data_IF_204354730312
#
_entry.id   IF_204354730312
#
_cell.length_a   1.000
_cell.length_b   1.000
_cell.length_c   1.000
_cell.angle_alpha   90.00
_cell.angle_beta   90.00
_cell.angle_gamma   90.00
#
_symmetry.space_group_name_H-M   'P 1'
#
loop_
_entity.id
_entity.type
_entity.pdbx_description
1 polymer ?
#
# COMPACT_ATOMS: atom_id res chain seq x y z
N UNK A 1 -97.11 -4.90 -5.07
CA UNK A 1 -96.70 -5.44 -3.53
C UNK A 1 -95.59 -5.94 -3.72
N UNK A 2 -94.78 -4.43 -3.35
CA UNK A 2 -93.27 -4.10 -3.50
C UNK A 2 -92.49 -5.62 -2.45
N UNK A 3 -91.52 -5.85 -3.11
CA UNK A 3 -90.83 -6.96 -2.55
C UNK A 3 -89.41 -6.34 -2.21
N UNK A 4 -89.12 -6.53 -0.81
CA UNK A 4 -87.69 -6.63 -0.01
C UNK A 4 -86.70 -7.47 -0.36
N UNK A 5 -85.97 -7.57 -1.27
CA UNK A 5 -85.07 -8.87 -1.30
C UNK A 5 -83.90 -8.78 -0.68
N UNK A 6 -83.41 -7.26 -0.75
CA UNK A 6 -82.06 -7.65 0.45
C UNK A 6 -81.53 -5.87 0.89
N UNK A 7 -81.59 -5.96 2.46
CA UNK A 7 -80.58 -4.80 2.94
C UNK A 7 -79.47 -4.93 3.19
N UNK A 8 -78.52 -4.00 2.43
CA UNK A 8 -77.09 -4.31 3.03
C UNK A 8 -76.77 -5.01 4.07
N UNK A 9 -76.76 -5.38 4.45
CA UNK A 9 -76.34 -6.22 6.02
C UNK A 9 -75.09 -5.79 6.99
N UNK A 10 -75.10 -4.26 6.98
CA UNK A 10 -74.06 -3.13 8.12
C UNK A 10 -74.74 -3.60 9.62
N UNK A 11 -74.00 -4.29 9.92
CA UNK A 11 -74.98 -4.95 11.60
C UNK A 11 -74.74 -3.50 12.47
N UNK A 12 -73.86 -2.43 12.49
CA UNK A 12 -73.60 -1.63 13.41
C UNK A 12 -73.52 -0.23 13.29
N UNK A 13 -74.29 0.52 13.95
CA UNK A 13 -74.62 2.50 13.88
C UNK A 13 -73.86 2.55 14.83
N UNK A 14 -73.48 3.80 15.13
CA UNK A 14 -73.25 5.15 16.25
C UNK A 14 -74.32 5.63 16.24
N UNK A 15 -74.46 5.87 17.82
CA UNK A 15 -75.54 7.43 18.04
C UNK A 15 -75.40 8.45 17.18
N UNK A 16 -74.12 9.23 17.00
CA UNK A 16 -73.77 10.48 15.74
C UNK A 16 -74.61 10.56 14.28
N UNK A 17 -75.10 8.64 13.75
CA UNK A 17 -75.45 8.15 12.50
C UNK A 17 -74.90 9.01 11.51
N UNK A 18 -75.31 9.15 10.34
CA UNK A 18 -74.58 9.40 8.67
C UNK A 18 -73.78 8.57 8.16
N UNK A 19 -74.41 7.25 8.84
CA UNK A 19 -74.02 6.00 7.26
C UNK A 19 -74.30 5.68 6.64
N UNK A 20 -73.83 4.98 5.54
CA UNK A 20 -74.96 5.04 4.10
C UNK A 20 -75.42 3.69 4.13
N UNK A 21 -76.90 3.58 3.85
CA UNK A 21 -77.36 2.17 4.02
C UNK A 21 -78.23 1.98 2.63
N UNK A 22 -78.07 1.16 1.99
CA UNK A 22 -78.29 0.64 1.00
C UNK A 22 -79.23 -0.79 0.99
N UNK A 23 -80.77 -0.17 0.36
CA UNK A 23 -82.04 -1.07 0.41
C UNK A 23 -81.73 -1.57 -0.71
N UNK A 24 -82.15 -2.87 -1.30
CA UNK A 24 -82.19 -3.18 -2.65
C UNK A 24 -83.50 -3.82 -3.19
N UNK A 25 -84.03 -3.96 -3.52
CA UNK A 25 -85.35 -4.26 -3.92
C UNK A 25 -86.14 -4.19 -5.32
N UNK A 26 -87.48 -4.59 -5.49
CA UNK A 26 -88.42 -4.14 -6.92
C UNK A 26 -89.43 -3.22 -6.81
N UNK A 27 -89.73 -2.42 -7.54
CA UNK A 27 -91.07 -1.78 -7.64
C UNK A 27 -91.17 -0.49 -6.55
N UNK A 28 -89.61 -0.18 -5.74
CA UNK A 28 -89.50 1.12 -5.43
C UNK A 28 -90.08 2.73 -5.55
N UNK A 29 -90.01 2.23 -7.07
CA UNK A 29 -91.09 3.77 -7.77
C UNK A 29 -92.22 4.06 -6.96
N UNK A 30 -93.10 2.84 -7.24
CA UNK A 30 -94.66 3.42 -6.60
C UNK A 30 -94.11 3.58 -5.27
N UNK A 31 -93.45 3.58 -4.52
CA UNK A 31 -93.48 4.39 -2.69
C UNK A 31 -93.46 5.58 -3.04
N UNK A 32 -93.90 6.18 -1.94
CA UNK A 32 -94.07 7.89 -2.42
C UNK A 32 -93.45 8.53 -1.00
N UNK A 33 -93.39 7.88 0.17
CA UNK A 33 -92.56 8.15 1.35
C UNK A 33 -92.25 6.99 1.58
N UNK A 34 -90.52 7.33 1.57
CA UNK A 34 -88.84 6.07 2.59
C UNK A 34 -88.70 6.57 3.47
N UNK A 35 -88.58 6.36 4.57
CA UNK A 35 -87.93 6.68 5.87
C UNK A 35 -87.91 5.50 6.74
N UNK A 36 -86.61 5.90 7.46
CA UNK A 36 -85.98 4.71 8.32
C UNK A 36 -86.34 5.62 9.46
N UNK A 37 -86.83 5.01 10.39
CA UNK A 37 -87.04 5.06 11.71
C UNK A 37 -86.84 4.56 12.89
N UNK A 38 -86.34 4.58 14.12
CA UNK A 38 -85.54 4.23 14.82
C UNK A 38 -86.37 4.81 16.45
N UNK A 39 -86.47 3.50 17.20
CA UNK A 39 -87.14 3.84 18.50
C UNK A 39 -86.32 3.37 19.72
N UNK A 40 -86.35 4.10 20.73
CA UNK A 40 -85.61 3.03 21.81
C UNK A 40 -86.49 1.81 22.62
N UNK A 41 -86.53 0.90 22.53
CA UNK A 41 -86.97 0.16 23.38
C UNK A 41 -87.04 0.03 24.67
N UNK A 42 -88.33 0.13 24.64
CA UNK A 42 -89.18 0.21 26.07
C UNK A 42 -88.41 -0.65 27.23
N UNK A 43 -87.59 -0.41 28.30
CA UNK A 43 -87.74 -0.92 29.65
C UNK A 43 -89.42 -0.31 30.57
N UNK A 44 -89.68 -1.43 30.84
CA UNK A 44 -91.87 -0.83 31.11
C UNK A 44 -91.98 0.09 32.35
N UNK A 45 -91.23 1.20 32.63
CA UNK A 45 -91.85 2.19 33.57
C UNK A 45 -90.96 3.73 32.98
N UNK A 46 -91.82 4.20 31.61
CA UNK A 46 -91.74 5.35 31.51
C UNK A 46 -92.92 5.96 30.55
N UNK A 47 -93.64 7.16 31.06
CA UNK A 47 -94.94 7.63 30.82
C UNK A 47 -94.47 8.86 29.96
N UNK A 48 -93.60 8.50 28.67
CA UNK A 48 -93.50 9.90 28.04
C UNK A 48 -93.32 8.85 26.53
N UNK A 49 -94.09 9.57 25.41
CA UNK A 49 -94.06 8.92 24.02
C UNK A 49 -92.52 8.84 23.72
N UNK A 50 -92.33 7.95 23.46
CA UNK A 50 -90.96 7.30 22.93
C UNK A 50 -90.29 8.72 21.14
N UNK A 51 -89.60 9.26 21.70
CA UNK A 51 -88.79 9.68 20.98
C UNK A 51 -88.39 9.05 19.59
N UNK A 52 -88.88 9.43 18.88
CA UNK A 52 -88.73 9.02 17.21
C UNK A 52 -87.42 9.86 16.55
N UNK A 53 -87.09 8.80 16.29
CA UNK A 53 -85.69 9.84 15.15
C UNK A 53 -85.92 9.01 13.51
N UNK A 54 -86.21 10.08 13.08
CA UNK A 54 -86.49 9.58 11.40
C UNK A 54 -85.70 10.15 10.25
N UNK A 55 -85.24 9.63 9.67
CA UNK A 55 -84.53 9.83 8.96
C UNK A 55 -85.35 9.29 7.04
N UNK A 56 -85.39 10.24 6.38
CA UNK A 56 -86.07 10.42 5.07
C UNK A 56 -84.76 9.79 3.94
N UNK A 57 -84.98 8.91 3.03
CA UNK A 57 -84.55 8.41 1.71
C UNK A 57 -83.71 9.52 1.64
N UNK A 58 -82.40 9.44 1.45
CA UNK A 58 -81.43 10.54 0.26
C UNK A 58 -81.37 10.18 -1.03
N UNK A 59 -81.49 9.34 -1.75
CA UNK A 59 -82.10 9.14 -2.86
C UNK A 59 -82.54 7.24 -3.20
N UNK A 60 -83.58 7.85 -4.50
CA UNK A 60 -84.39 6.51 -4.47
C UNK A 60 -84.63 6.49 -6.00
N UNK A 61 -84.46 5.11 -6.41
CA UNK A 61 -84.55 4.46 -7.67
C UNK A 61 -85.35 3.53 -7.62
N UNK A 62 -85.88 3.11 -9.22
CA UNK A 62 -86.83 1.37 -8.84
C UNK A 62 -86.12 0.49 -8.12
N UNK A 63 -84.75 0.18 -8.33
CA UNK A 63 -84.80 -0.78 -7.80
C UNK A 63 -83.59 -0.72 -6.24
N UNK A 64 -83.50 0.63 -5.93
CA UNK A 64 -82.37 0.66 -4.66
C UNK A 64 -83.00 2.00 -4.34
N UNK A 65 -83.17 2.02 -2.87
CA UNK A 65 -83.41 2.86 -1.97
C UNK A 65 -82.23 3.61 -0.65
N UNK A 66 -81.49 4.29 -1.01
CA UNK A 66 -80.50 4.80 0.18
C UNK A 66 -80.84 5.77 0.57
N UNK A 67 -80.56 5.71 2.46
CA UNK A 67 -80.68 6.09 3.56
C UNK A 67 -79.45 6.20 4.15
N UNK A 68 -79.27 7.74 5.13
CA UNK A 68 -78.21 7.47 6.00
C UNK A 68 -79.12 7.29 7.06
N UNK A 69 -78.23 6.30 8.36
CA UNK A 69 -78.49 6.22 9.76
C UNK A 69 -79.02 7.43 10.50
N UNK A 70 -80.25 7.51 10.76
CA UNK A 70 -80.75 9.14 11.78
C UNK A 70 -79.68 8.61 13.41
N UNK A 71 -79.38 10.06 13.52
CA UNK A 71 -78.63 10.36 14.72
C UNK A 71 -79.80 10.38 15.88
N UNK A 72 -78.85 9.23 17.05
CA UNK A 72 -80.10 8.92 18.27
C UNK A 72 -79.29 9.91 19.19
N UNK A 73 -80.01 10.04 20.40
CA UNK A 73 -79.48 11.14 21.30
C UNK A 73 -78.67 9.89 22.49
N UNK A 74 -77.57 11.06 22.37
CA UNK A 74 -77.00 10.41 23.56
C UNK A 74 -76.95 10.20 24.98
N UNK A 75 -78.33 10.97 25.57
CA UNK A 75 -78.20 10.87 27.10
C UNK A 75 -79.02 9.13 27.38
N UNK A 76 -78.60 8.30 27.09
CA UNK A 76 -79.22 7.01 27.01
C UNK A 76 -78.26 5.68 27.22
N UNK A 77 -77.19 5.67 27.34
CA UNK A 77 -75.76 4.48 27.00
C UNK A 77 -76.37 2.82 26.88
N UNK A 78 -77.36 2.78 27.41
CA UNK A 78 -77.96 1.48 28.29
C UNK A 78 -79.20 1.44 27.08
N UNK A 79 -79.63 1.88 26.81
CA UNK A 79 -81.01 1.99 25.82
C UNK A 79 -80.51 1.04 24.51
N UNK A 80 -81.45 0.07 24.09
CA UNK A 80 -81.27 -0.72 23.30
C UNK A 80 -82.25 0.05 22.26
N UNK A 81 -81.86 0.35 20.71
CA UNK A 81 -82.75 0.73 19.63
C UNK A 81 -83.27 -0.27 18.85
N UNK A 82 -84.82 0.05 18.02
CA UNK A 82 -85.20 -1.13 17.22
C UNK A 82 -85.66 -0.21 15.88
N UNK A 83 -85.09 -0.64 15.01
CA UNK A 83 -85.34 -0.10 13.90
C UNK A 83 -86.24 -0.69 12.72
N UNK A 84 -86.98 0.43 12.33
CA UNK A 84 -88.44 0.37 11.30
C UNK A 84 -87.82 0.91 10.24
N UNK A 85 -88.37 0.28 8.99
CA UNK A 85 -88.26 0.76 7.94
C UNK A 85 -89.60 0.97 7.33
N UNK A 86 -90.19 2.31 6.89
CA UNK A 86 -91.19 2.57 6.44
C UNK A 86 -91.44 3.03 4.94
N UNK A 87 -92.31 2.09 4.41
CA UNK A 87 -92.80 2.49 3.11
C UNK A 87 -93.96 2.87 2.84
N UNK A 88 -94.20 3.63 3.08
CA UNK A 88 -95.64 4.64 3.00
C UNK A 88 -96.67 4.32 4.11
N UNK A 89 -97.38 3.34 4.24
CA UNK A 89 -98.33 2.53 5.14
C UNK A 89 -97.69 1.36 5.80
N UNK A 90 -96.21 0.72 5.69
CA UNK A 90 -95.99 -0.49 5.43
C UNK A 90 -94.64 0.04 6.26
N UNK A 91 -94.79 -0.75 7.84
CA UNK A 91 -93.64 -0.60 8.48
C UNK A 91 -93.28 -1.86 8.43
N UNK A 92 -91.64 -2.28 8.46
CA UNK A 92 -91.18 -3.61 8.58
C UNK A 92 -89.96 -3.66 9.41
N UNK A 93 -89.82 -4.61 10.75
CA UNK A 93 -88.61 -4.24 11.56
C UNK A 93 -87.65 -4.98 11.02
N UNK A 94 -86.63 -3.83 11.85
CA UNK A 94 -84.90 -4.84 10.92
C UNK A 94 -84.81 -5.37 12.41
N UNK A 95 -84.78 -6.61 12.19
CA UNK A 95 -83.99 -7.21 13.41
C UNK A 95 -83.01 -7.02 13.09
N UNK A 96 -81.92 -7.15 12.82
CA UNK A 96 -80.42 -7.82 12.31
C UNK A 96 -79.87 -6.12 13.27
N UNK A 97 -79.75 -4.71 12.84
CA UNK A 97 -79.76 -3.88 13.23
C UNK A 97 -79.09 -3.21 14.98
N UNK A 98 -78.17 -3.39 15.21
CA UNK A 98 -77.66 -2.54 16.52
C UNK A 98 -77.33 -1.44 16.92
N UNK A 99 -77.58 -0.52 17.39
CA UNK A 99 -76.62 1.00 17.53
C UNK A 99 -75.67 0.82 18.80
N UNK A 100 -74.54 0.97 18.61
CA UNK A 100 -73.52 1.50 18.92
C UNK A 100 -73.42 2.13 19.68
N UNK A 101 -72.39 3.10 20.93
CA UNK A 101 -72.02 4.03 21.30
C UNK A 101 -70.81 4.68 20.30
N UNK A 102 -70.90 5.92 20.59
CA UNK A 102 -69.36 6.43 20.02
C UNK A 102 -68.76 5.78 19.73
N UNK A 103 -67.37 6.21 18.84
CA UNK A 103 -65.88 5.68 19.27
C UNK A 103 -65.25 6.67 19.92
N UNK A 104 -64.20 5.81 21.08
CA UNK A 104 -63.47 7.10 21.67
C UNK A 104 -62.47 6.72 21.15
N UNK A 105 -61.82 7.85 21.17
CA UNK A 105 -60.01 8.37 20.48
C UNK A 105 -59.40 8.99 21.65
N UNK A 106 -58.04 8.50 22.26
CA UNK A 106 -57.12 8.74 22.45
C UNK A 106 -56.13 9.10 22.27
N UNK A 107 -55.25 10.26 23.22
CA UNK A 107 -54.38 11.41 22.70
C UNK A 107 -53.25 10.72 21.77
N UNK A 108 -52.58 11.29 21.06
CA UNK A 108 -51.84 10.50 20.08
C UNK A 108 -50.24 10.43 20.68
N UNK A 109 -49.61 8.81 20.61
CA UNK A 109 -48.72 8.99 21.57
C UNK A 109 -47.17 9.42 20.58
N UNK A 110 -47.29 9.60 19.55
CA UNK A 110 -46.36 9.79 18.99
C UNK A 110 -46.73 11.53 17.67
N UNK A 111 -45.99 12.53 18.33
CA UNK A 111 -46.74 13.71 17.74
C UNK A 111 -45.75 14.52 16.64
N UNK A 112 -44.76 13.33 15.81
CA UNK A 112 -43.93 13.90 14.96
C UNK A 112 -43.69 12.80 13.88
N UNK A 113 -44.21 13.12 12.84
CA UNK A 113 -43.98 12.39 11.70
C UNK A 113 -42.64 12.02 10.98
N UNK A 114 -42.10 10.63 11.55
CA UNK A 114 -40.96 10.76 10.88
C UNK A 114 -41.18 9.13 10.18
N UNK A 115 -42.56 8.75 10.26
CA UNK A 115 -42.58 7.80 9.47
C UNK A 115 -43.67 7.59 8.24
N UNK A 116 -44.22 7.31 7.51
CA UNK A 116 -45.27 7.24 6.48
C UNK A 116 -46.64 6.64 7.01
N UNK A 117 -46.76 6.00 8.20
CA UNK A 117 -47.79 5.85 9.04
C UNK A 117 -48.23 6.19 10.26
N UNK A 118 -49.58 7.27 10.60
CA UNK A 118 -49.78 7.62 11.61
C UNK A 118 -50.60 6.44 12.23
N UNK A 119 -50.10 5.81 13.20
CA UNK A 119 -50.87 4.95 14.45
C UNK A 119 -52.00 5.80 15.22
N UNK A 120 -53.47 5.64 15.59
CA UNK A 120 -54.09 6.45 16.17
C UNK A 120 -54.95 4.96 17.12
N UNK A 121 -54.69 5.21 18.35
CA UNK A 121 -55.73 4.29 19.67
C UNK A 121 -56.97 4.84 19.95
N UNK A 122 -57.68 3.96 20.68
CA UNK A 122 -59.18 4.14 20.67
C UNK A 122 -59.79 2.68 21.37
N UNK A 123 -61.22 2.89 20.96
CA UNK A 123 -61.96 1.98 21.66
C UNK A 123 -63.23 2.27 20.76
N UNK A 124 -63.85 1.08 20.05
CA UNK A 124 -64.93 1.00 19.50
C UNK A 124 -65.00 1.14 17.87
N UNK A 125 -63.98 1.50 17.18
CA UNK A 125 -63.57 1.65 15.92
C UNK A 125 -64.59 0.80 14.88
N UNK A 126 -64.21 -0.44 15.06
CA UNK A 126 -65.00 -1.70 14.33
C UNK A 126 -66.13 -1.80 14.50
N UNK A 127 -66.79 -1.33 15.26
CA UNK A 127 -68.44 -1.02 15.11
C UNK A 127 -68.73 0.05 15.11
N UNK A 128 -68.39 1.06 14.75
CA UNK A 128 -68.33 2.42 14.51
C UNK A 128 -68.55 2.59 12.80
N UNK A 129 -67.45 2.43 12.18
CA UNK A 129 -67.69 2.26 10.46
C UNK A 129 -66.40 0.97 10.19
N UNK A 130 -66.95 0.83 8.75
CA UNK A 130 -65.45 -0.03 7.76
C UNK A 130 -64.61 1.40 7.20
N UNK A 131 -63.28 0.53 7.16
CA UNK A 131 -62.22 0.97 6.58
C UNK A 131 -62.14 2.43 5.87
N UNK A 132 -62.91 1.40 4.52
CA UNK A 132 -63.00 2.61 3.64
C UNK A 132 -64.08 3.62 3.32
N UNK A 133 -65.57 3.82 4.51
CA UNK A 133 -66.14 5.05 4.70
C UNK A 133 -65.17 5.37 5.68
N UNK A 134 -64.33 5.31 6.52
CA UNK A 134 -63.38 6.45 7.17
C UNK A 134 -62.88 7.23 6.56
N UNK A 135 -63.22 8.43 6.84
CA UNK A 135 -62.10 9.70 6.52
C UNK A 135 -61.42 10.54 7.61
N UNK A 136 -59.65 10.55 7.52
CA UNK A 136 -59.02 11.31 7.86
C UNK A 136 -58.40 12.27 7.11
N UNK A 137 -57.69 13.58 7.92
CA UNK A 137 -57.12 14.36 7.65
C UNK A 137 -56.54 15.19 8.48
N UNK A 138 -55.15 15.16 7.98
CA UNK A 138 -54.19 15.61 8.79
C UNK A 138 -53.60 17.35 8.21
N UNK A 139 -54.54 18.18 9.12
CA UNK A 139 -54.75 19.64 8.08
C UNK A 139 -55.37 19.92 7.33
N UNK A 140 -55.04 20.35 5.77
CA UNK A 140 -56.05 20.13 4.72
C UNK A 140 -55.93 19.20 3.53
N UNK A 141 -54.75 18.17 4.06
CA UNK A 141 -54.95 17.12 3.55
C UNK A 141 -55.59 15.58 3.64
N UNK A 142 -56.25 14.75 3.08
CA UNK A 142 -56.97 13.93 3.12
C UNK A 142 -55.88 12.75 2.96
N UNK A 143 -56.08 11.80 4.58
CA UNK A 143 -54.90 10.80 4.84
C UNK A 143 -56.12 9.22 4.62
N UNK A 144 -55.73 8.57 3.46
CA UNK A 144 -56.18 7.24 3.22
C UNK A 144 -55.71 6.14 5.03
N UNK A 145 -57.72 5.63 5.44
CA UNK A 145 -57.55 4.75 6.14
C UNK A 145 -56.95 3.56 5.58
N UNK A 146 -55.65 2.80 5.80
CA UNK A 146 -55.35 1.62 5.55
C UNK A 146 -55.76 0.72 6.17
N UNK A 147 -55.95 0.13 7.50
CA UNK A 147 -56.36 -0.58 8.34
C UNK A 147 -56.86 -0.08 9.55
N UNK A 148 -58.71 -0.62 9.96
CA UNK A 148 -59.29 -0.06 10.67
C UNK A 148 -59.39 -1.42 11.80
N UNK A 149 -58.88 -1.47 13.36
CA UNK A 149 -59.19 -2.36 13.92
C UNK A 149 -59.71 -1.93 15.24
N UNK A 150 -60.60 -2.93 16.12
CA UNK A 150 -61.48 -1.93 17.32
C UNK A 150 -60.61 -1.04 18.07
N UNK A 151 -59.48 -1.54 18.09
CA UNK A 151 -58.66 -0.37 19.42
C UNK A 151 -57.75 0.58 18.67
N UNK A 152 -57.32 0.49 17.24
CA UNK A 152 -56.27 1.44 16.61
C UNK A 152 -56.68 1.34 15.01
N UNK A 153 -56.38 2.63 14.33
CA UNK A 153 -56.76 2.89 13.10
C UNK A 153 -55.20 3.47 12.47
N UNK A 154 -54.76 2.78 11.24
CA UNK A 154 -53.76 3.18 10.39
C UNK A 154 -54.10 4.30 9.36
N UNK A 155 -52.85 5.14 9.47
CA UNK A 155 -53.33 6.10 8.50
C UNK A 155 -51.76 6.32 7.79
N UNK A 156 -52.07 6.45 6.21
CA UNK A 156 -51.12 6.83 5.43
C UNK A 156 -50.82 8.34 5.48
N UNK A 157 -49.44 8.38 6.19
CA UNK A 157 -49.29 9.84 6.03
C UNK A 157 -48.83 10.30 4.80
N UNK A 158 -48.90 12.12 4.46
CA UNK A 158 -48.67 12.58 3.24
C UNK A 158 -47.43 13.07 3.19
N UNK A 159 -46.58 12.70 2.22
CA UNK A 159 -45.14 12.47 1.70
C UNK A 159 -44.46 13.95 1.95
N UNK A 160 -45.76 15.08 1.38
CA UNK A 160 -45.40 16.27 1.32
C UNK A 160 -46.34 17.28 2.51
N UNK A 161 -45.86 18.42 3.37
CA UNK A 161 -46.37 18.77 4.30
C UNK A 161 -47.61 19.63 3.63
N UNK A 162 -48.80 19.21 4.45
CA UNK A 162 -49.79 20.07 3.99
C UNK A 162 -49.84 21.38 4.81
N UNK A 163 -51.04 22.12 4.73
CA UNK A 163 -51.17 23.69 4.95
C UNK A 163 -52.19 23.48 6.32
N UNK A 164 -52.40 23.99 7.47
CA UNK A 164 -53.40 24.26 8.51
C UNK A 164 -54.54 24.34 7.80
N UNK A 165 -54.88 23.73 8.04
CA UNK A 165 -57.04 23.93 7.92
C UNK A 165 -57.56 25.55 8.51
N UNK A 166 -57.00 25.60 9.40
CA UNK A 166 -57.30 26.87 10.23
C UNK A 166 -57.05 28.29 9.65
N UNK A 167 -58.04 28.98 9.39
CA UNK A 167 -57.68 30.67 9.21
C UNK A 167 -57.48 31.30 10.25
N UNK A 168 -56.70 31.06 11.36
CA UNK A 168 -56.05 31.99 11.97
C UNK A 168 -54.71 32.49 11.57
N UNK A 169 -54.69 33.12 10.82
CA UNK A 169 -52.89 33.94 10.57
C UNK A 169 -52.53 34.50 11.50
N UNK A 170 -51.96 34.13 12.44
CA UNK A 170 -51.19 34.61 12.97
C UNK A 170 -49.53 34.42 12.16
N UNK A 171 -48.81 35.81 12.67
CA UNK A 171 -47.19 35.81 11.78
C UNK A 171 -46.87 35.43 13.00
N UNK A 172 -46.09 33.82 12.85
CA UNK A 172 -44.72 33.92 13.47
C UNK A 172 -44.23 32.54 12.48
N UNK A 173 -42.99 32.81 12.51
CA UNK A 173 -42.16 31.49 11.57
C UNK A 173 -41.49 30.83 12.66
N UNK A 174 -43.00 29.76 13.25
CA UNK A 174 -42.65 28.59 13.93
C UNK A 174 -43.19 27.66 12.85
N UNK A 175 -43.09 26.00 12.55
CA UNK A 175 -43.69 24.87 12.42
C UNK A 175 -44.85 24.67 13.32
N UNK A 176 -46.22 25.34 12.63
CA UNK A 176 -47.36 25.14 12.87
C UNK A 176 -47.84 23.81 13.58
N UNK A 177 -48.58 23.04 14.88
CA UNK A 177 -48.80 22.01 14.54
C UNK A 177 -50.08 21.69 13.48
N UNK A 178 -49.87 20.42 12.91
CA UNK A 178 -51.00 20.27 11.88
C UNK A 178 -52.15 19.38 12.74
N UNK A 179 -53.26 19.78 12.96
CA UNK A 179 -54.43 19.09 13.72
C UNK A 179 -55.07 17.88 12.59
N UNK A 180 -55.00 16.51 13.56
CA UNK A 180 -55.16 15.39 13.01
C UNK A 180 -57.03 14.94 13.32
N UNK A 181 -57.52 15.33 12.24
CA UNK A 181 -58.91 15.52 11.90
C UNK A 181 -59.74 13.92 11.50
N UNK A 182 -60.16 13.12 12.11
CA UNK A 182 -60.99 11.90 11.88
C UNK A 182 -62.46 12.12 11.68
N UNK A 183 -63.44 11.51 10.69
CA UNK A 183 -64.49 11.98 11.10
C UNK A 183 -64.92 10.32 10.23
N UNK A 184 -66.10 9.89 10.99
CA UNK A 184 -66.64 8.44 10.87
C UNK A 184 -68.67 9.34 10.88
N UNK A 185 -68.87 8.79 9.82
CA UNK A 185 -70.04 9.04 9.45
C UNK A 185 -70.76 11.09 9.29
N UNK A 186 -71.43 11.28 10.33
CA UNK A 186 -71.62 12.56 10.67
C UNK A 186 -70.83 12.99 11.78
N UNK A 187 -70.30 12.24 13.04
CA UNK A 187 -69.51 12.77 13.93
C UNK A 187 -67.40 13.29 12.92
N UNK A 188 -67.25 14.01 13.69
CA UNK A 188 -65.92 14.84 13.67
C UNK A 188 -64.95 14.61 15.01
N UNK A 189 -64.39 14.54 14.80
CA UNK A 189 -63.32 14.01 16.43
C UNK A 189 -62.14 14.76 15.93
N UNK A 190 -60.97 15.39 16.46
CA UNK A 190 -59.76 16.40 16.56
C UNK A 190 -59.09 15.58 17.79
N UNK A 191 -58.38 14.13 17.34
CA UNK A 191 -57.31 13.37 18.04
C UNK A 191 -56.11 13.81 18.66
N UNK A 192 -55.57 15.21 18.10
CA UNK A 192 -54.32 15.46 18.36
C UNK A 192 -53.67 16.49 17.12
N UNK A 193 -52.87 17.01 17.88
CA UNK A 193 -51.45 17.67 16.62
C UNK A 193 -50.05 17.16 15.83
N UNK A 194 -49.82 17.30 14.99
CA UNK A 194 -48.69 16.58 14.66
C UNK A 194 -47.58 17.38 13.41
N UNK A 195 -46.33 17.19 13.63
CA UNK A 195 -45.57 18.11 13.48
C UNK A 195 -44.41 17.07 12.29
N UNK A 196 -43.66 17.52 11.23
CA UNK A 196 -42.92 16.98 10.41
C UNK A 196 -41.57 17.70 10.81
N UNK A 197 -40.42 16.39 9.99
CA UNK A 197 -39.58 16.90 10.60
C UNK A 197 -38.50 17.81 9.78
N UNK A 198 -37.72 18.93 10.34
CA UNK A 198 -37.23 19.34 8.88
C UNK A 198 -35.48 19.09 8.24
N UNK A 199 -35.08 18.40 7.45
CA UNK A 199 -34.15 18.37 7.00
C UNK A 199 -33.25 19.40 6.47
N UNK A 200 -31.96 19.67 7.05
CA UNK A 200 -31.36 20.70 6.90
C UNK A 200 -29.98 20.22 5.69
N UNK A 201 -30.58 20.73 4.37
CA UNK A 201 -29.82 20.53 3.61
C UNK A 201 -28.43 22.20 3.35
N UNK A 202 -27.67 21.99 4.01
CA UNK A 202 -26.48 22.77 3.90
C UNK A 202 -25.94 23.21 2.40
N UNK A 203 -25.88 24.10 1.46
CA UNK A 203 -25.54 23.99 -0.01
C UNK A 203 -24.62 23.77 0.18
N UNK A 204 -23.78 22.88 -1.00
CA UNK A 204 -22.41 22.38 -1.16
C UNK A 204 -21.85 23.32 -1.69
N UNK A 205 -22.24 24.49 -2.50
CA UNK A 205 -21.50 25.63 -3.23
C UNK A 205 -20.99 26.46 -2.19
N UNK A 206 -21.19 26.36 -0.40
CA UNK A 206 -20.57 26.60 0.21
C UNK A 206 -19.34 25.99 1.17
N UNK A 207 -19.56 24.42 0.50
CA UNK A 207 -18.41 23.53 1.52
C UNK A 207 -17.40 23.63 0.81
N UNK A 208 -17.34 23.54 -0.93
CA UNK A 208 -16.36 23.48 -1.65
C UNK A 208 -15.24 24.09 -1.62
N UNK A 209 -15.41 25.71 -1.83
CA UNK A 209 -14.61 26.76 -1.31
C UNK A 209 -13.59 26.92 -0.06
N UNK A 210 -14.77 26.43 1.06
CA UNK A 210 -13.94 26.32 1.79
C UNK A 210 -12.63 25.56 2.11
N UNK A 211 -12.66 24.06 1.33
CA UNK A 211 -11.81 23.25 1.37
C UNK A 211 -10.49 23.32 -0.04
N UNK A 212 -11.26 23.76 -0.74
CA UNK A 212 -9.96 24.38 -1.65
C UNK A 212 -9.23 25.20 -1.40
N UNK A 213 -9.95 26.27 -1.34
CA UNK A 213 -8.77 27.69 -0.46
C UNK A 213 -7.72 27.41 0.34
N UNK A 214 -7.57 26.40 1.25
CA UNK A 214 -7.11 26.56 2.36
C UNK A 214 -6.18 24.94 1.96
N UNK A 215 -6.85 24.28 1.13
CA UNK A 215 -5.71 23.50 0.62
C UNK A 215 -4.49 23.68 -0.71
N UNK A 216 -5.16 24.89 -1.47
CA UNK A 216 -3.83 25.35 -2.65
C UNK A 216 -3.02 26.08 -1.63
N UNK A 217 -3.84 26.91 -0.40
CA UNK A 217 -2.68 27.89 0.43
C UNK A 217 -1.68 26.72 1.14
N UNK A 218 -1.86 25.36 1.18
CA UNK A 218 -0.92 24.91 1.83
C UNK A 218 0.11 24.07 0.84
N UNK A 219 -0.63 23.71 -0.31
CA UNK A 219 0.48 23.39 -1.54
C UNK A 219 1.55 24.28 -1.90
N UNK A 220 0.88 25.59 -1.80
CA UNK A 220 1.85 26.85 -2.35
C UNK A 220 2.63 26.92 -1.18
N UNK A 221 2.59 27.00 -0.16
CA UNK A 221 3.59 26.88 1.25
C UNK A 221 4.62 25.79 1.11
N UNK A 222 4.16 24.46 0.79
CA UNK A 222 4.80 23.58 0.99
C UNK A 222 6.28 23.27 -0.43
N UNK A 223 5.44 24.01 -1.57
CA UNK A 223 6.39 23.88 -2.62
C UNK A 223 7.56 25.37 -2.63
N UNK A 224 7.07 26.58 -1.92
CA UNK A 224 7.74 27.41 -1.77
C UNK A 224 8.63 27.15 -0.48
N UNK A 225 8.41 26.55 0.46
CA UNK A 225 9.24 25.76 1.68
C UNK A 225 10.58 24.72 0.92
N UNK A 226 9.68 23.87 0.12
CA UNK A 226 10.80 22.99 -0.83
C UNK A 226 11.37 23.73 -2.20
N UNK A 227 11.17 24.24 -2.35
CA UNK A 227 12.27 25.68 -3.64
C UNK A 227 13.17 26.29 -2.85
N UNK A 228 12.55 26.59 -1.50
CA UNK A 228 13.75 27.75 -0.97
C UNK A 228 14.84 26.23 0.00
N UNK A 229 14.60 25.51 0.68
CA UNK A 229 15.07 23.95 0.78
C UNK A 229 15.81 23.62 -0.13
N UNK A 230 15.52 23.52 -1.29
CA UNK A 230 15.96 22.80 -2.66
C UNK A 230 17.08 23.75 -2.52
N UNK A 231 17.21 24.94 -3.61
CA UNK A 231 17.96 26.08 -3.63
C UNK A 231 19.08 26.16 -2.12
N UNK A 232 18.75 25.94 -1.01
CA UNK A 232 19.82 26.13 0.00
C UNK A 232 20.39 24.95 0.65
N UNK A 233 20.31 23.49 -0.06
CA UNK A 233 21.02 22.78 -0.24
C UNK A 233 22.17 22.77 -1.90
N UNK A 234 21.29 23.14 -2.63
CA UNK A 234 22.04 22.95 -4.05
C UNK A 234 23.23 24.08 -3.34
N UNK A 235 23.15 25.54 -2.96
CA UNK A 235 23.70 26.25 -2.71
C UNK A 235 25.52 25.53 -1.72
N UNK A 236 24.79 25.19 -0.92
CA UNK A 236 25.92 23.93 -0.12
C UNK A 236 26.51 23.33 -0.85
N UNK A 237 25.86 22.35 -1.75
CA UNK A 237 26.67 21.57 -2.36
C UNK A 237 27.71 22.34 -3.41
N UNK A 238 27.01 23.82 -4.11
CA UNK A 238 27.64 24.01 -5.16
C UNK A 238 29.39 24.84 -3.87
N UNK A 239 28.73 25.61 -2.87
CA UNK A 239 30.31 25.54 -2.21
C UNK A 239 31.02 24.05 -1.96
N UNK A 240 30.46 23.41 -1.55
CA UNK A 240 31.46 21.38 -1.46
C UNK A 240 32.09 21.40 -2.69
N UNK A 241 31.41 21.82 -3.35
CA UNK A 241 31.70 21.97 -4.76
C UNK A 241 33.18 22.17 -5.12
N UNK A 242 32.42 23.76 -5.09
CA UNK A 242 33.79 24.78 -5.39
C UNK A 242 35.22 24.42 -4.60
N UNK A 243 34.90 24.16 -3.23
CA UNK A 243 36.17 23.91 -2.19
C UNK A 243 36.70 22.67 -2.61
N UNK A 244 36.05 21.68 -3.18
CA UNK A 244 36.93 20.61 -3.69
C UNK A 244 37.59 20.47 -5.08
N UNK A 245 36.79 21.50 -5.85
CA UNK A 245 37.60 22.20 -6.95
C UNK A 245 38.86 23.01 -6.56
N UNK A 246 38.80 24.17 -5.60
CA UNK A 246 39.87 24.61 -5.72
C UNK A 246 41.36 23.87 -4.74
N UNK A 247 41.06 23.03 -3.48
CA UNK A 247 41.29 22.01 -3.45
C UNK A 247 42.23 21.04 -4.39
N UNK A 248 41.43 20.76 -4.84
CA UNK A 248 41.93 19.60 -6.22
C UNK A 248 43.01 20.24 -7.38
N UNK A 249 43.26 21.88 -7.67
CA UNK A 249 43.93 22.61 -8.48
C UNK A 249 44.87 23.12 -7.10
N UNK A 250 44.74 23.23 -5.50
CA UNK A 250 45.80 23.17 -5.17
C UNK A 250 46.66 22.28 -4.76
N UNK A 251 46.09 21.62 -4.86
CA UNK A 251 47.16 19.96 -4.90
C UNK A 251 47.28 19.47 -6.12
N UNK A 252 46.56 19.54 -7.26
CA UNK A 252 47.67 18.89 -8.67
C UNK A 252 48.83 20.29 -8.64
N UNK A 253 48.68 22.11 -8.14
CA UNK A 253 49.83 22.66 -8.45
C UNK A 253 50.93 22.10 -7.13
N UNK A 254 50.72 21.93 -6.26
CA UNK A 254 51.58 20.85 -5.47
C UNK A 254 52.43 20.12 -5.73
N UNK A 255 51.31 19.02 -6.10
CA UNK A 255 51.95 17.96 -6.79
C UNK A 255 52.61 18.14 -8.24
N UNK A 256 52.24 19.04 -8.58
CA UNK A 256 53.06 19.38 -10.10
C UNK A 256 54.52 20.09 -9.82
N UNK A 257 54.33 21.14 -8.66
CA UNK A 257 55.97 21.57 -8.28
C UNK A 257 56.82 20.89 -7.25
N UNK A 258 56.30 19.88 -6.41
CA UNK A 258 56.85 18.63 -5.88
C UNK A 258 57.67 17.99 -7.11
N UNK A 259 56.75 17.70 -7.84
CA UNK A 259 57.05 16.64 -8.90
C UNK A 259 58.49 17.25 -9.87
N UNK A 260 58.13 18.56 -10.22
CA UNK A 260 59.33 19.43 -10.77
C UNK A 260 60.48 19.60 -10.00
N UNK A 261 60.66 19.70 -8.90
CA UNK A 261 61.38 19.79 -8.05
C UNK A 261 62.24 18.42 -7.78
N UNK A 262 61.23 17.71 -7.97
CA UNK A 262 61.96 15.72 -7.86
C UNK A 262 62.35 15.61 -9.03
N UNK A 263 62.14 15.85 -10.24
CA UNK A 263 62.69 15.98 -11.50
C UNK A 263 64.00 16.10 -11.24
N UNK A 264 63.70 17.75 -11.66
CA UNK A 264 65.18 18.67 -10.93
C UNK A 264 66.32 17.92 -10.27
N UNK A 265 65.85 17.77 -9.16
CA UNK A 265 66.68 17.34 -7.88
C UNK A 265 67.21 15.80 -8.49
N UNK A 266 66.48 14.80 -9.13
CA UNK A 266 67.00 14.08 -9.46
C UNK A 266 67.83 13.58 -10.99
N UNK A 267 67.55 14.68 -11.45
CA UNK A 267 68.78 14.66 -12.54
C UNK A 267 69.88 15.74 -12.32
N UNK A 268 69.56 16.60 -11.60
CA UNK A 268 71.27 16.72 -11.03
C UNK A 268 71.96 15.39 -10.11
N UNK A 269 71.28 14.93 -9.57
CA UNK A 269 71.68 13.92 -8.57
C UNK A 269 72.48 12.90 -9.60
N UNK A 270 71.58 12.60 -11.25
CA UNK A 270 72.06 11.71 -12.11
C UNK A 270 72.63 12.32 -13.25
N UNK A 271 73.52 13.27 -13.11
CA UNK A 271 74.55 14.37 -13.89
C UNK A 271 75.67 13.91 -13.12
N UNK A 272 75.53 14.06 -11.75
CA UNK A 272 77.33 13.93 -10.91
C UNK A 272 76.98 12.15 -10.77
N UNK A 273 76.24 11.63 -10.95
CA UNK A 273 76.16 10.17 -11.21
C UNK A 273 76.52 9.56 -12.48
N UNK A 274 76.98 10.20 -13.16
CA UNK A 274 77.50 10.23 -14.46
C UNK A 274 78.09 9.09 -14.97
N UNK A 275 78.85 8.32 -13.95
CA UNK A 275 79.67 7.14 -13.91
C UNK A 275 78.78 5.36 -13.25
N UNK A 276 78.00 5.88 -12.48
CA UNK A 276 77.14 5.12 -11.53
C UNK A 276 76.34 4.18 -11.99
N UNK A 277 76.96 3.44 -13.33
CA UNK A 277 75.93 2.24 -14.30
C UNK A 277 75.08 1.55 -13.38
N UNK A 278 73.69 1.61 -13.70
CA UNK A 278 72.60 1.29 -12.97
C UNK A 278 73.15 -0.21 -12.50
N UNK A 279 72.65 -0.67 -11.49
CA UNK A 279 72.98 -2.19 -10.60
C UNK A 279 72.10 -3.22 -11.27
N UNK A 280 72.28 -3.04 -12.52
CA UNK A 280 71.67 -4.50 -12.79
C UNK A 280 72.39 -6.00 -12.32
N UNK A 281 71.50 -6.69 -11.83
CA UNK A 281 71.68 -8.18 -11.57
C UNK A 281 72.31 -8.79 -12.91
N UNK A 282 73.33 -9.84 -12.78
CA UNK A 282 73.66 -10.52 -13.63
C UNK A 282 72.22 -11.31 -14.27
N UNK A 283 72.03 -12.39 -15.26
CA UNK A 283 71.14 -12.70 -15.64
C UNK A 283 71.03 -14.04 -14.68
N UNK A 284 71.94 -14.87 -14.05
CA UNK A 284 71.91 -15.56 -13.04
C UNK A 284 71.79 -15.54 -11.56
N UNK A 285 71.71 -14.63 -11.15
CA UNK A 285 71.10 -13.86 -10.13
C UNK A 285 69.89 -13.49 -10.21
N UNK A 286 69.36 -12.78 -11.10
CA UNK A 286 67.94 -12.46 -11.61
C UNK A 286 67.02 -13.60 -11.87
N UNK A 287 67.43 -14.87 -12.57
CA UNK A 287 66.65 -16.00 -12.50
C UNK A 287 66.40 -16.64 -11.26
N UNK A 288 67.84 -16.52 -10.87
CA UNK A 288 67.82 -17.71 -9.61
C UNK A 288 66.40 -16.57 -8.51
N UNK A 289 66.31 -15.36 -8.19
CA UNK A 289 65.31 -14.74 -7.41
C UNK A 289 63.70 -14.69 -7.60
N UNK A 290 63.85 -14.75 -9.15
CA UNK A 290 62.44 -14.58 -9.87
C UNK A 290 62.03 -15.98 -9.39
N UNK A 291 63.07 -16.77 -9.82
CA UNK A 291 62.18 -18.36 -9.59
C UNK A 291 62.37 -19.04 -8.39
N UNK A 292 63.03 -18.86 -7.65
CA UNK A 292 63.13 -18.69 -5.76
C UNK A 292 63.19 -17.94 -4.64
N UNK A 293 61.56 -18.00 -4.91
CA UNK A 293 61.18 -16.15 -3.87
C UNK A 293 62.03 -16.54 -2.52
N UNK A 294 63.16 -15.95 -2.01
CA UNK A 294 63.27 -16.14 -0.81
C UNK A 294 62.77 -16.10 0.27
N UNK A 295 62.54 -17.88 0.64
CA UNK A 295 61.87 -17.60 2.01
C UNK A 295 62.18 -16.56 2.80
N UNK A 296 60.87 -16.40 4.03
CA UNK A 296 60.97 -15.72 5.36
C UNK A 296 61.90 -16.62 5.77
N UNK A 297 62.22 -17.59 5.95
CA UNK A 297 63.15 -18.49 6.75
C UNK A 297 64.37 -18.60 5.91
N UNK A 298 65.32 -18.07 6.78
CA UNK A 298 66.69 -17.91 6.20
C UNK A 298 67.05 -18.78 6.02
N UNK A 299 68.93 -18.41 5.37
CA UNK A 299 69.75 -18.74 5.09
C UNK A 299 70.03 -20.68 4.39
N UNK A 300 68.90 -21.43 4.99
CA UNK A 300 68.44 -22.76 3.88
C UNK A 300 68.03 -22.95 2.76
N UNK A 301 67.39 -21.72 2.09
CA UNK A 301 67.02 -22.16 0.91
C UNK A 301 68.22 -22.60 0.01
N UNK A 302 68.37 -23.55 -0.10
CA UNK A 302 69.02 -23.97 -1.36
C UNK A 302 68.58 -22.84 -2.96
N UNK A 303 69.13 -21.86 -2.81
CA UNK A 303 70.03 -21.15 -4.30
C UNK A 303 70.68 -22.00 -4.49
N UNK A 304 70.33 -22.65 -5.82
CA UNK A 304 71.46 -23.63 -6.16
C UNK A 304 72.92 -23.22 -6.86
N UNK A 305 73.36 -23.62 -5.19
CA UNK A 305 75.08 -23.60 -4.68
C UNK A 305 74.93 -24.62 -5.39
N UNK A 306 75.83 -24.94 -6.72
CA UNK A 306 76.39 -25.76 -7.69
C UNK A 306 77.12 -27.19 -6.90
N UNK A 307 76.55 -27.20 -5.40
CA UNK A 307 77.50 -28.48 -4.67
C UNK A 307 76.23 -29.28 -4.45
N UNK A 308 75.71 -30.34 -5.18
CA UNK A 308 75.30 -30.86 -4.56
C UNK A 308 76.06 -31.99 -3.11
N UNK A 309 75.75 -31.84 -2.22
CA UNK A 309 76.53 -32.82 -1.25
C UNK A 309 75.89 -34.50 -1.22
N UNK A 310 76.78 -34.83 -2.28
CA UNK A 310 76.11 -36.63 -2.61
C UNK A 310 77.72 -37.36 -1.61
N UNK A 311 77.17 -38.47 -1.20
CA UNK A 311 78.40 -39.34 -0.93
C UNK A 311 78.96 -39.85 -2.15
N UNK A 312 80.48 -39.40 -2.11
CA UNK A 312 81.27 -40.24 -3.59
C UNK A 312 81.28 -41.50 -4.17
N UNK A 313 80.57 -42.47 -3.04
CA UNK A 313 80.59 -43.62 -3.20
C UNK A 313 79.17 -44.06 -4.05
N UNK A 314 78.34 -42.91 -3.95
CA UNK A 314 76.71 -42.99 -4.35
C UNK A 314 76.99 -42.02 -5.62
N UNK A 315 77.71 -40.82 -6.00
CA UNK A 315 78.08 -39.80 -7.11
C UNK A 315 77.36 -40.71 -8.55
N UNK A 316 78.71 -42.14 -8.90
CA UNK A 316 78.12 -42.35 -10.16
C UNK A 316 76.89 -42.47 -10.28
N UNK A 317 76.02 -43.57 -9.32
CA UNK A 317 74.89 -44.47 -9.35
C UNK A 317 73.70 -43.06 -9.56
N UNK A 318 74.18 -41.47 -8.46
CA UNK A 318 73.12 -41.02 -8.63
C UNK A 318 73.23 -39.84 -10.05
N UNK A 319 74.46 -39.79 -10.73
CA UNK A 319 74.29 -39.27 -11.48
C UNK A 319 74.34 -39.84 -13.16
N UNK A 320 73.97 -41.16 -13.64
CA UNK A 320 73.26 -42.26 -14.20
C UNK A 320 71.85 -42.28 -14.15
N UNK A 321 70.95 -42.32 -12.93
CA UNK A 321 70.26 -42.36 -12.13
C UNK A 321 69.25 -40.80 -13.14
N UNK A 322 70.11 -39.62 -12.64
CA UNK A 322 69.80 -37.94 -13.06
C UNK A 322 69.88 -38.12 -14.74
N UNK A 323 70.65 -38.83 -15.38
CA UNK A 323 70.93 -39.10 -16.63
C UNK A 323 69.72 -39.32 -17.41
N UNK A 324 69.60 -40.66 -16.84
CA UNK A 324 67.71 -41.53 -17.27
C UNK A 324 66.86 -40.69 -17.22
N UNK A 325 66.58 -40.05 -16.23
CA UNK A 325 65.82 -38.81 -15.63
C UNK A 325 65.43 -38.23 -17.06
N UNK A 326 66.79 -36.93 -16.79
CA UNK A 326 66.57 -36.04 -18.12
C UNK A 326 66.16 -36.82 -19.31
N UNK A 327 66.44 -37.84 -19.71
CA UNK A 327 65.73 -38.44 -20.82
C UNK A 327 64.23 -38.93 -20.60
N UNK A 328 64.01 -38.82 -19.62
CA UNK A 328 62.70 -39.07 -19.41
C UNK A 328 62.01 -37.78 -19.52
N UNK A 329 62.33 -36.79 -19.39
CA UNK A 329 61.95 -35.03 -19.37
C UNK A 329 62.15 -34.48 -20.90
N UNK A 330 62.41 -35.24 -21.35
CA UNK A 330 62.96 -35.27 -22.91
C UNK A 330 61.46 -35.55 -23.69
N UNK A 331 60.94 -36.47 -23.01
CA UNK A 331 59.89 -37.28 -23.78
C UNK A 331 58.97 -36.59 -23.48
N UNK A 332 57.95 -35.66 -24.79
CA UNK A 332 56.98 -34.97 -24.49
C UNK A 332 55.39 -35.46 -23.56
N UNK A 333 55.03 -36.57 -23.99
CA UNK A 333 54.00 -37.23 -23.59
C UNK A 333 54.32 -38.18 -21.97
N UNK A 334 55.83 -38.28 -21.60
CA UNK A 334 55.53 -38.44 -20.02
C UNK A 334 55.90 -37.15 -19.25
N UNK A 335 56.82 -35.73 -19.73
CA UNK A 335 56.62 -34.89 -18.93
C UNK A 335 55.00 -34.14 -18.98
N UNK A 336 54.05 -34.29 -20.16
CA UNK A 336 52.67 -33.49 -19.79
C UNK A 336 52.26 -34.58 -18.67
N UNK A 337 51.95 -36.46 -18.81
CA UNK A 337 51.35 -36.65 -17.92
C UNK A 337 52.07 -36.36 -16.27
N UNK A 338 53.16 -36.88 -16.23
CA UNK A 338 53.92 -36.34 -15.18
C UNK A 338 53.43 -35.01 -14.59
N UNK A 339 53.88 -33.75 -15.13
CA UNK A 339 52.68 -32.86 -14.30
C UNK A 339 51.47 -32.78 -14.22
N UNK A 340 50.30 -33.57 -14.56
CA UNK A 340 49.19 -33.47 -15.01
C UNK A 340 48.88 -34.08 -13.45
N UNK A 341 49.77 -36.01 -13.35
CA UNK A 341 49.74 -36.23 -12.23
C UNK A 341 49.82 -36.04 -11.14
N UNK A 342 51.03 -35.13 -11.02
CA UNK A 342 51.31 -34.30 -9.51
C UNK A 342 50.42 -33.45 -9.38
N UNK A 343 49.86 -32.66 -10.23
CA UNK A 343 48.85 -31.66 -10.31
C UNK A 343 47.16 -32.16 -9.58
N UNK A 344 46.96 -33.27 -10.27
CA UNK A 344 46.19 -34.04 -9.69
C UNK A 344 45.72 -34.60 -8.36
N UNK A 345 47.10 -34.57 -7.51
CA UNK A 345 47.01 -35.16 -5.86
C UNK A 345 46.74 -34.09 -5.07
N UNK A 346 45.91 -33.94 -4.01
CA UNK A 346 45.88 -32.86 -3.04
C UNK A 346 46.66 -32.50 -1.93
N UNK A 347 47.53 -33.80 -1.76
CA UNK A 347 48.52 -32.93 -0.87
C UNK A 347 49.70 -32.29 -1.78
N UNK A 348 49.39 -31.78 -3.03
CA UNK A 348 50.48 -31.18 -3.87
C UNK A 348 50.08 -29.26 -3.44
N UNK A 349 50.43 -28.96 -2.90
CA UNK A 349 50.11 -27.43 -2.69
C UNK A 349 50.30 -26.40 -3.42
N UNK A 350 49.63 -25.10 -3.54
CA UNK A 350 50.27 -24.27 -4.57
C UNK A 350 51.55 -23.61 -4.10
N UNK A 351 52.32 -23.61 -3.12
CA UNK A 351 53.81 -23.66 -2.94
C UNK A 351 54.58 -24.42 -3.24
N UNK A 352 54.39 -25.77 -3.62
CA UNK A 352 55.02 -26.87 -3.95
C UNK A 352 54.75 -26.92 -6.04
N UNK A 353 53.49 -26.85 -6.48
CA UNK A 353 53.40 -26.61 -7.49
C UNK A 353 54.34 -25.35 -8.10
N UNK A 354 54.44 -24.28 -7.41
CA UNK A 354 55.42 -23.40 -7.54
C UNK A 354 56.90 -23.61 -7.97
N UNK A 355 57.18 -24.14 -6.84
CA UNK A 355 57.96 -24.76 -6.60
C UNK A 355 58.87 -25.83 -7.52
N UNK A 356 58.29 -26.98 -7.71
CA UNK A 356 58.59 -27.90 -8.69
C UNK A 356 58.59 -27.10 -10.29
N UNK A 357 57.69 -26.32 -10.53
CA UNK A 357 57.57 -25.60 -12.15
C UNK A 357 59.36 -24.69 -12.13
N UNK A 358 59.50 -23.84 -11.07
CA UNK A 358 60.49 -23.17 -11.11
C UNK A 358 61.99 -24.13 -11.32
N UNK A 359 62.08 -25.42 -10.51
CA UNK A 359 63.02 -26.34 -10.91
C UNK A 359 62.85 -27.00 -12.52
N UNK A 360 61.67 -27.32 -12.71
CA UNK A 360 61.24 -27.86 -14.36
C UNK A 360 61.50 -27.08 -15.21
N UNK A 361 61.42 -25.14 -15.05
CA UNK A 361 62.32 -24.52 -15.39
C UNK A 361 63.82 -24.17 -16.05
N UNK A 362 64.26 -24.72 -15.10
CA UNK A 362 65.42 -24.57 -14.73
C UNK A 362 66.21 -26.12 -15.27
N UNK A 363 66.00 -26.71 -15.19
CA UNK A 363 65.98 -28.52 -15.78
C UNK A 363 65.81 -27.97 -17.10
N UNK A 364 64.95 -27.28 -17.94
CA UNK A 364 64.42 -27.24 -19.20
C UNK A 364 65.35 -25.83 -19.72
N UNK A 365 65.84 -24.88 -19.05
CA UNK A 365 66.19 -23.64 -19.46
C UNK A 365 67.24 -24.00 -21.02
N UNK A 366 68.35 -25.05 -20.97
CA UNK A 366 69.40 -25.31 -21.97
C UNK A 366 68.21 -26.18 -23.48
N UNK A 367 67.03 -26.00 -23.31
CA UNK A 367 66.31 -26.08 -24.73
C UNK A 367 64.90 -25.82 -24.48
N UNK A 368 64.39 -24.29 -24.19
CA UNK A 368 63.82 -23.58 -24.24
C UNK A 368 63.01 -23.76 -25.57
N UNK A 369 62.83 -24.12 -26.68
CA UNK A 369 61.68 -24.19 -27.23
C UNK A 369 61.20 -25.68 -27.46
N UNK A 370 61.70 -26.39 -26.43
CA UNK A 370 61.19 -27.83 -26.14
C UNK A 370 60.39 -27.65 -24.86
N UNK A 371 60.82 -26.90 -24.37
CA UNK A 371 60.33 -25.81 -22.76
C UNK A 371 58.63 -25.63 -23.60
N UNK A 372 59.27 -24.70 -24.47
CA UNK A 372 57.93 -23.28 -25.10
C UNK A 372 56.72 -24.40 -25.61
N UNK A 373 56.79 -25.54 -26.49
CA UNK A 373 55.95 -26.26 -26.92
C UNK A 373 55.56 -27.28 -25.54
N UNK A 374 55.88 -27.54 -24.53
CA UNK A 374 55.43 -28.36 -23.29
C UNK A 374 54.29 -27.29 -22.78
N UNK A 375 55.06 -25.82 -22.61
CA UNK A 375 53.92 -25.17 -21.73
C UNK A 375 52.97 -24.95 -22.82
N UNK A 376 52.80 -24.65 -24.29
CA UNK A 376 52.18 -24.41 -24.74
C UNK A 376 50.99 -25.33 -24.91
N UNK A 377 51.23 -26.23 -24.96
CA UNK A 377 50.57 -27.57 -24.67
C UNK A 377 49.74 -27.83 -23.83
N UNK A 378 50.12 -27.68 -22.47
CA UNK A 378 49.49 -27.52 -21.02
C UNK A 378 48.52 -26.49 -21.13
N UNK A 379 48.91 -25.10 -21.66
CA UNK A 379 48.28 -23.55 -21.51
C UNK A 379 46.97 -23.98 -22.33
N UNK A 380 46.93 -24.94 -23.64
CA UNK A 380 46.22 -25.30 -24.44
C UNK A 380 45.01 -25.88 -23.64
N UNK A 381 45.13 -27.29 -23.13
CA UNK A 381 44.44 -28.10 -22.18
C UNK A 381 43.88 -27.35 -20.67
N UNK A 382 44.68 -26.54 -20.56
CA UNK A 382 44.21 -25.27 -19.38
C UNK A 382 43.13 -24.95 -19.70
N UNK A 383 43.05 -24.23 -20.93
CA UNK A 383 42.33 -23.47 -21.74
C UNK A 383 41.31 -24.05 -21.89
N UNK A 384 41.10 -25.05 -22.40
CA UNK A 384 40.40 -25.84 -22.83
C UNK A 384 38.89 -26.39 -21.42
N UNK A 385 40.20 -26.65 -20.17
CA UNK A 385 38.82 -27.02 -19.28
C UNK A 385 38.21 -25.89 -18.45
N UNK A 386 39.03 -24.74 -18.51
CA UNK A 386 38.47 -23.37 -18.06
C UNK A 386 37.25 -22.93 -19.08
N UNK A 387 36.83 -23.24 -20.20
CA UNK A 387 35.95 -23.35 -21.22
C UNK A 387 34.83 -24.03 -21.23
N UNK A 388 35.21 -25.20 -20.70
CA UNK A 388 34.05 -26.38 -20.53
C UNK A 388 33.36 -26.55 -18.55
N UNK A 389 34.77 -25.94 -17.97
CA UNK A 389 34.01 -26.20 -16.45
C UNK A 389 34.05 -24.83 -16.09
N UNK A 390 34.42 -23.62 -15.88
CA UNK A 390 34.60 -22.62 -15.42
C UNK A 390 34.18 -21.63 -15.83
N UNK A 391 34.70 -20.47 -15.67
CA UNK A 391 34.12 -19.17 -16.27
C UNK A 391 35.66 -18.77 -17.43
N UNK A 392 35.86 -18.60 -18.43
CA UNK A 392 37.18 -18.60 -19.02
C UNK A 392 38.01 -17.04 -18.90
N UNK A 393 36.94 -16.31 -18.63
CA UNK A 393 37.46 -15.02 -18.03
C UNK A 393 38.25 -14.72 -16.64
N UNK A 394 38.32 -15.67 -15.94
CA UNK A 394 39.09 -16.38 -14.66
C UNK A 394 40.23 -17.18 -14.96
N UNK A 395 40.55 -17.32 -16.22
CA UNK A 395 41.68 -18.06 -16.55
C UNK A 395 43.10 -17.28 -16.38
N UNK A 396 43.66 -17.87 -16.06
CA UNK A 396 45.65 -16.86 -16.04
C UNK A 396 45.31 -16.24 -14.38
N UNK A 397 44.07 -15.83 -13.55
CA UNK A 397 44.12 -14.75 -12.71
C UNK A 397 45.15 -14.98 -11.64
N UNK A 398 45.18 -16.19 -11.33
CA UNK A 398 45.91 -16.73 -9.80
C UNK A 398 46.77 -17.32 -10.69
N UNK A 399 47.84 -17.23 -10.33
CA UNK A 399 49.08 -18.66 -10.55
C UNK A 399 48.82 -19.81 -9.84
N UNK A 400 47.90 -20.42 -10.13
CA UNK A 400 47.67 -21.41 -9.28
C UNK A 400 47.87 -23.15 -9.63
N UNK A 401 47.99 -23.22 -10.85
CA UNK A 401 49.00 -23.89 -11.62
C UNK A 401 50.14 -23.81 -11.97
N UNK A 402 50.96 -25.18 -12.12
CA UNK A 402 52.08 -25.68 -12.80
C UNK A 402 52.37 -24.64 -14.08
N UNK A 403 51.63 -25.21 -15.27
CA UNK A 403 51.72 -23.85 -16.17
C UNK A 403 51.93 -22.53 -16.65
N UNK A 404 50.75 -21.97 -14.93
CA UNK A 404 50.89 -20.82 -15.17
C UNK A 404 51.98 -20.20 -14.38
N UNK A 405 52.64 -20.93 -13.90
CA UNK A 405 54.10 -20.41 -13.44
C UNK A 405 54.98 -20.93 -14.06
N UNK A 406 55.34 -21.85 -15.00
CA UNK A 406 55.65 -22.11 -15.76
C UNK A 406 55.95 -20.70 -16.80
N UNK A 407 54.73 -20.39 -17.11
CA UNK A 407 54.64 -19.17 -18.01
C UNK A 407 55.08 -17.72 -17.52
N UNK A 408 55.02 -17.45 -16.14
CA UNK A 408 55.45 -16.50 -15.61
C UNK A 408 56.98 -16.56 -15.88
N UNK A 409 57.86 -17.77 -15.33
CA UNK A 409 59.22 -18.14 -15.44
C UNK A 409 59.66 -18.38 -17.15
N UNK A 410 58.95 -18.22 -18.13
CA UNK A 410 58.77 -18.06 -19.26
C UNK A 410 59.32 -16.78 -20.04
N UNK A 411 58.06 -15.98 -19.41
CA UNK A 411 58.40 -14.66 -19.72
C UNK A 411 59.47 -13.76 -19.08
N UNK A 412 59.99 -14.14 -17.85
CA UNK A 412 61.08 -13.20 -16.93
C UNK A 412 62.01 -13.95 -17.92
N UNK A 413 62.24 -15.10 -18.51
CA UNK A 413 63.31 -15.45 -19.31
C UNK A 413 63.46 -14.82 -20.79
N UNK A 414 62.68 -14.25 -21.39
CA UNK A 414 62.30 -13.80 -22.59
C UNK A 414 62.50 -12.78 -22.68
N UNK A 415 62.00 -11.52 -21.50
CA UNK A 415 61.78 -10.41 -21.28
C UNK A 415 63.19 -9.67 -20.65
N UNK A 416 63.99 -10.43 -20.08
CA UNK A 416 64.97 -10.28 -19.21
C UNK A 416 65.97 -8.89 -20.33
N UNK A 417 65.83 -9.48 -21.90
CA UNK A 417 67.27 -8.35 -22.31
C UNK A 417 66.41 -7.05 -22.62
N UNK A 418 64.91 -7.41 -22.69
CA UNK A 418 64.28 -6.16 -22.73
C UNK A 418 63.88 -4.86 -21.35
N UNK A 419 64.10 -5.86 -20.17
CA UNK A 419 63.67 -5.18 -19.00
C UNK A 419 65.23 -4.38 -18.76
N UNK A 420 66.33 -5.04 -19.22
CA UNK A 420 68.10 -4.93 -19.48
C UNK A 420 67.97 -3.03 -20.10
N UNK A 421 67.56 -3.71 -21.57
CA UNK A 421 67.46 -2.42 -22.52
C UNK A 421 66.93 -1.22 -22.38
N UNK A 422 65.30 -1.77 -22.04
CA UNK A 422 64.75 -0.45 -21.99
C UNK A 422 63.98 -0.31 -20.55
N UNK A 423 62.96 -1.53 -20.17
CA UNK A 423 61.93 -0.99 -19.01
C UNK A 423 63.13 -0.83 -17.75
N UNK A 424 64.42 -1.68 -17.84
CA UNK A 424 65.25 -1.26 -16.69
C UNK A 424 65.46 0.47 -16.05
N UNK A 425 65.74 1.06 -16.96
CA UNK A 425 66.23 2.43 -16.74
C UNK A 425 64.76 3.47 -15.93
N UNK A 426 63.99 3.32 -16.74
CA UNK A 426 62.78 3.97 -15.98
C UNK A 426 61.76 3.41 -14.62
N UNK A 427 62.55 1.54 -14.50
CA UNK A 427 61.79 0.93 -13.12
C UNK A 427 63.22 1.70 -12.38
N UNK A 428 64.18 1.95 -12.55
CA UNK A 428 65.24 2.03 -11.57
C UNK A 428 65.30 3.70 -10.89
N UNK A 429 64.94 4.66 -12.17
CA UNK A 429 64.87 5.94 -11.52
C UNK A 429 62.91 6.33 -10.83
N UNK A 430 61.96 4.94 -11.42
CA UNK A 430 61.08 5.50 -10.23
C UNK A 430 61.71 4.83 -8.84
N UNK A 431 62.62 3.99 -8.63
CA UNK A 431 62.30 3.04 -7.23
C UNK A 431 63.78 4.24 -6.97
N UNK A 432 64.28 4.79 -7.18
CA UNK A 432 65.38 6.27 -6.73
C UNK A 432 64.65 7.47 -6.02
N UNK A 433 63.73 7.85 -7.10
CA UNK A 433 62.85 8.81 -6.87
C UNK A 433 61.37 8.12 -5.80
N UNK A 434 60.84 7.69 -5.83
CA UNK A 434 60.23 7.01 -4.35
C UNK A 434 61.31 6.95 -3.20
N UNK A 435 62.42 6.31 -3.16
CA UNK A 435 63.25 6.58 -2.36
C UNK A 435 63.62 7.58 -1.48
N UNK A 436 63.75 8.46 -2.69
CA UNK A 436 64.09 10.00 -2.47
C UNK A 436 63.02 10.79 -1.52
N UNK A 437 61.96 10.41 -2.40
CA UNK A 437 60.78 11.12 -1.45
C UNK A 437 60.54 10.87 -0.44
N UNK A 438 60.91 9.63 -0.02
CA UNK A 438 59.90 8.91 1.72
C UNK A 438 61.49 9.44 2.53
N UNK A 439 62.89 9.27 1.86
CA UNK A 439 63.79 9.35 2.66
C UNK A 439 63.93 11.25 3.24
N UNK A 440 63.06 12.07 1.96
CA UNK A 440 62.70 13.36 2.62
C UNK A 440 62.53 13.83 3.80
N UNK A 441 61.04 12.99 4.02
CA UNK A 441 60.73 12.91 5.54
C UNK A 441 61.04 12.25 6.66
N UNK A 442 60.57 12.50 7.70
CA UNK A 442 61.48 11.63 9.12
C UNK A 442 60.21 10.26 8.86
N UNK A 443 61.32 9.09 8.83
CA UNK A 443 61.10 7.63 8.94
C UNK A 443 61.18 7.28 10.28
N UNK A 444 60.39 6.12 10.64
CA UNK A 444 60.17 5.55 11.89
C UNK A 444 61.25 4.29 11.77
N UNK A 445 62.23 4.32 12.42
CA UNK A 445 63.51 2.77 12.02
C UNK A 445 62.59 1.67 12.41
N UNK A 446 61.39 1.72 13.30
CA UNK A 446 61.00 0.33 14.40
C UNK A 446 59.78 -0.09 13.35
N UNK A 447 58.68 1.27 13.30
CA UNK A 447 57.64 1.27 12.35
C UNK A 447 57.27 1.07 11.02
N UNK A 448 58.49 1.29 10.49
CA UNK A 448 58.84 1.60 8.96
C UNK A 448 57.78 2.55 8.24
N UNK A 449 57.18 3.02 9.16
CA UNK A 449 56.53 4.26 8.95
C UNK A 449 56.90 5.67 8.32
N UNK A 450 56.76 6.21 7.10
CA UNK A 450 57.01 7.22 7.00
C UNK A 450 56.16 8.50 6.64
N UNK A 451 56.71 9.73 6.69
CA UNK A 451 55.93 11.22 6.60
C UNK A 451 55.39 10.91 5.12
N UNK A 452 55.94 11.27 4.01
CA UNK A 452 55.63 10.91 2.73
C UNK A 452 55.80 9.19 2.39
N UNK A 453 54.72 9.21 2.26
CA UNK A 453 54.36 7.48 1.59
C UNK A 453 53.35 7.35 0.68
N UNK A 454 53.42 6.58 -0.29
CA UNK A 454 52.24 6.68 -1.24
C UNK A 454 50.98 5.10 -0.64
N UNK A 455 51.58 4.73 0.66
CA UNK A 455 50.73 4.11 1.58
C UNK A 455 50.52 4.14 2.55
N UNK A 456 48.54 4.00 3.17
CA UNK A 456 48.02 4.91 3.99
C UNK A 456 48.41 4.28 5.53
N UNK A 457 48.63 2.62 5.21
CA UNK A 457 48.71 2.25 6.53
C UNK A 457 50.50 2.23 6.55
N UNK A 458 51.56 3.01 5.91
CA UNK A 458 52.36 3.54 6.29
C UNK A 458 52.86 4.80 6.27
N UNK A 459 51.71 5.55 6.42
CA UNK A 459 51.56 6.85 6.96
C UNK A 459 52.08 6.87 8.72
N UNK A 460 52.83 8.38 8.61
CA UNK A 460 53.18 8.26 10.15
C UNK A 460 52.16 9.46 10.36
N UNK A 461 51.37 9.01 10.99
CA UNK A 461 50.10 9.80 11.74
C UNK A 461 50.41 10.54 12.21
N UNK A 462 51.50 11.14 12.93
CA UNK A 462 52.01 11.70 14.29
C UNK A 462 52.42 13.38 13.65
N UNK A 463 52.05 14.49 13.98
CA UNK A 463 52.69 15.67 13.32
C UNK A 463 53.93 15.81 14.01
N UNK A 464 55.12 14.97 13.42
CA UNK A 464 56.69 15.20 14.15
C UNK A 464 56.59 16.49 13.35
N UNK A 465 57.45 17.92 14.37
CA UNK A 465 58.04 18.90 13.49
C UNK A 465 59.29 18.07 13.42
N UNK A 466 60.14 18.59 12.24
CA UNK A 466 61.46 18.12 11.58
C UNK A 466 62.52 19.42 10.90
N UNK A 467 63.53 19.26 10.80
CA UNK A 467 64.48 20.54 10.52
C UNK A 467 65.24 20.01 9.47
N UNK A 468 65.15 20.07 7.97
CA UNK A 468 66.47 19.63 7.65
C UNK A 468 68.02 20.44 7.68
N UNK A 469 68.51 19.54 8.54
CA UNK A 469 70.48 19.59 8.61
C UNK A 469 71.30 19.32 7.46
N UNK A 470 71.79 19.93 7.21
CA UNK A 470 73.10 20.01 6.09
C UNK A 470 74.31 19.98 6.86
N UNK A 471 75.09 18.16 7.16
CA UNK A 471 76.62 18.07 7.62
C UNK A 471 77.35 18.02 6.39
N UNK A 472 77.98 19.10 6.41
CA UNK A 472 79.38 19.04 5.94
C UNK A 472 80.08 18.46 6.96
N UNK A 473 80.90 17.11 6.46
CA UNK A 473 81.85 16.76 6.36
C UNK A 473 83.18 16.69 6.42
#
# INVERSE_FOLDING_TARGET
SCVLLRADVCVVWCFSGGRRIVCVGSGFDLVQRASMKVLPSADDFSQSPPIEFIQYAVHKNDTVLLFDSPAVNRSSETQSFRTFLQLDKVEEELKTFVYHPDPFFNELTKNIITETIIIVTGRGFSKAMTAEEAQAFVGDASCKVTILQDDKLFLEAPSTQPRARSKRQRRDTSSDPLDLTIKFGNGEWVVGSVNYERKYEVPLAIIIPAVIVPMLLFIAVSVYCYRRKSQQAEREYEKVKHQLENLEESVRDRCKKEFTDLMIEMEDQTNDLSEARIPFLDYKTYTDRVFFLPSKDGDNDVMITGKLDIPEGRKVIVAQALNQFSNLLNSKTFLINFIKTLEGRPDFNARSRVYFASLLTVALHGKLEYYTDIMRSLLLELMEEYVHSKNPKLMLRRSETVVERMLCNWMSICLYQFLRDSAGEPLYKLFKAIKHQVEKGPVDAKMKKAKYTLNDTGLLGDDVEYCVLVSTL
#
